data_IF_220630551488
#
_entry.id   IF_220630551488
#
_cell.length_a   1.000
_cell.length_b   1.000
_cell.length_c   1.000
_cell.angle_alpha   90.00
_cell.angle_beta   90.00
_cell.angle_gamma   90.00
#
_symmetry.space_group_name_H-M   'P 1'
#
loop_
_entity.id
_entity.type
_entity.pdbx_description
1 polymer ?
#
# COMPACT_ATOMS: atom_id res chain seq x y z
N UNK A 1 11.10 12.35 0.09
CA UNK A 1 10.27 11.86 -0.77
C UNK A 1 9.91 10.29 -0.50
N UNK A 2 8.66 10.19 -0.52
CA UNK A 2 8.18 9.08 -0.02
C UNK A 2 8.10 8.34 -1.36
N UNK A 3 7.75 6.59 -1.33
CA UNK A 3 7.98 5.74 -2.59
C UNK A 3 7.23 4.80 -1.61
N UNK A 4 5.44 4.44 -2.19
CA UNK A 4 5.04 3.04 -1.77
C UNK A 4 4.74 2.25 -3.19
N UNK A 5 5.88 1.11 -3.21
CA UNK A 5 5.89 0.12 -4.15
C UNK A 5 4.87 -0.39 -4.15
N UNK A 6 3.51 -0.45 -4.70
CA UNK A 6 2.74 -1.58 -4.15
C UNK A 6 2.47 -2.64 -5.56
N UNK A 7 1.33 -3.40 -5.89
CA UNK A 7 1.79 -4.79 -6.45
C UNK A 7 0.72 -4.16 -7.75
N UNK A 8 -0.27 -3.48 -7.49
CA UNK A 8 -0.91 -2.77 -8.93
C UNK A 8 -0.70 -1.07 -9.29
N UNK A 9 -0.33 -0.32 -8.36
CA UNK A 9 -0.27 1.08 -8.13
C UNK A 9 0.71 1.35 -6.96
N UNK A 10 2.18 2.38 -7.69
CA UNK A 10 2.95 2.54 -6.85
C UNK A 10 2.48 3.83 -6.69
N UNK A 11 2.93 4.56 -4.99
CA UNK A 11 2.77 5.93 -5.30
C UNK A 11 4.30 6.74 -4.53
N UNK A 12 3.86 8.00 -4.83
CA UNK A 12 4.96 8.72 -4.80
C UNK A 12 4.31 9.80 -4.35
N UNK A 13 5.17 10.85 -2.85
CA UNK A 13 4.80 11.88 -2.23
C UNK A 13 6.07 12.72 -1.81
N UNK A 14 6.16 13.54 -2.66
CA UNK A 14 7.20 15.21 -1.99
C UNK A 14 6.94 15.62 -1.15
N UNK A 15 7.52 15.67 -0.08
CA UNK A 15 7.33 16.31 1.30
C UNK A 15 8.63 17.25 1.46
N UNK A 16 7.93 18.83 1.38
CA UNK A 16 9.02 19.76 1.97
C UNK A 16 8.82 19.81 3.18
N UNK A 17 9.97 19.98 4.29
CA UNK A 17 9.84 20.55 5.79
C UNK A 17 11.15 21.50 5.88
N UNK A 18 10.31 22.62 6.63
CA UNK A 18 11.10 23.65 7.09
C UNK A 18 10.89 23.41 8.64
N UNK A 19 11.69 23.52 9.59
CA UNK A 19 11.69 23.61 11.18
C UNK A 19 10.74 22.55 11.54
N UNK A 20 11.30 21.42 11.03
CA UNK A 20 9.84 20.33 11.23
C UNK A 20 8.83 20.65 11.07
N UNK A 21 8.42 21.11 10.29
CA UNK A 21 6.83 21.51 9.83
C UNK A 21 6.70 21.28 8.49
N UNK A 22 5.74 20.25 7.96
CA UNK A 22 5.88 20.37 6.33
C UNK A 22 5.14 21.65 5.60
N UNK A 23 5.77 22.63 4.91
CA UNK A 23 5.66 23.53 4.21
C UNK A 23 4.72 23.47 2.98
N UNK A 24 5.31 21.95 2.35
CA UNK A 24 4.52 21.76 1.27
C UNK A 24 4.69 20.15 0.92
N UNK A 25 3.30 19.72 -0.08
CA UNK A 25 3.62 18.15 -0.08
C UNK A 25 2.98 17.86 -1.52
N UNK A 26 2.80 17.02 -2.26
CA UNK A 26 2.71 16.93 -3.35
C UNK A 26 2.14 15.35 -3.71
N UNK A 27 1.47 14.63 -4.08
CA UNK A 27 1.82 13.39 -4.56
C UNK A 27 1.36 13.07 -5.84
N UNK A 28 1.67 12.02 -6.16
CA UNK A 28 1.23 10.98 -7.67
C UNK A 28 0.98 9.57 -7.34
N UNK A 29 0.39 8.68 -8.01
CA UNK A 29 -0.05 7.49 -8.39
C UNK A 29 0.22 7.25 -9.64
N UNK A 30 1.24 6.36 -9.85
CA UNK A 30 1.19 5.16 -11.55
C UNK A 30 0.82 3.84 -10.83
N UNK A 31 0.39 3.35 -12.16
CA UNK A 31 -0.79 2.66 -12.90
C UNK A 31 0.53 1.58 -13.15
N UNK A 32 0.96 0.53 -11.99
CA UNK A 32 1.90 -0.52 -12.37
C UNK A 32 1.73 -1.84 -11.86
N UNK A 33 0.64 -2.73 -12.88
CA UNK A 33 0.47 -4.21 -12.64
C UNK A 33 1.64 -5.53 -12.60
N UNK A 34 2.16 -5.32 -11.56
CA UNK A 34 3.34 -6.11 -11.29
C UNK A 34 3.04 -7.57 -12.50
N UNK A 35 2.29 -8.19 -11.87
CA UNK A 35 1.93 -9.23 -12.49
C UNK A 35 1.26 -9.31 -14.55
N UNK A 36 1.47 -8.33 -14.90
CA UNK A 36 1.01 -7.66 -16.35
C UNK A 36 2.29 -7.21 -17.16
N UNK A 37 3.14 -6.88 -16.21
CA UNK A 37 4.33 -6.15 -16.46
C UNK A 37 5.50 -7.13 -16.17
N UNK A 38 7.02 -6.79 -16.85
CA UNK A 38 8.20 -7.32 -16.95
C UNK A 38 8.86 -6.44 -15.61
N UNK A 39 9.65 -7.49 -14.85
CA UNK A 39 10.83 -6.95 -14.01
C UNK A 39 11.92 -5.82 -14.44
N UNK A 40 11.89 -5.67 -16.01
CA UNK A 40 13.07 -4.83 -16.66
C UNK A 40 12.20 -3.68 -17.09
N UNK A 41 10.81 -3.30 -16.62
CA UNK A 41 10.38 -2.46 -16.82
C UNK A 41 10.21 -1.40 -15.29
N UNK A 42 10.85 -2.28 -14.28
CA UNK A 42 10.48 -1.32 -13.00
C UNK A 42 11.33 -0.18 -12.63
N UNK A 43 12.50 -0.36 -13.14
CA UNK A 43 13.24 1.07 -13.35
C UNK A 43 12.53 2.15 -14.26
N UNK A 44 11.84 2.18 -15.54
CA UNK A 44 11.14 2.68 -16.00
C UNK A 44 10.43 3.29 -15.46
N UNK A 45 9.12 2.77 -14.25
CA UNK A 45 8.07 3.01 -13.73
C UNK A 45 8.50 3.80 -12.56
N UNK A 46 9.75 3.51 -11.98
CA UNK A 46 10.57 4.70 -10.83
C UNK A 46 11.24 5.79 -11.44
N UNK A 47 11.45 6.01 -12.63
CA UNK A 47 11.69 7.33 -13.40
C UNK A 47 10.21 8.23 -14.00
N UNK A 48 9.19 7.49 -13.94
CA UNK A 48 8.25 7.90 -14.44
C UNK A 48 7.22 8.34 -13.90
N UNK A 49 7.06 7.89 -12.26
CA UNK A 49 6.87 8.08 -11.53
C UNK A 49 7.59 9.37 -10.42
N UNK A 50 8.50 9.64 -10.46
CA UNK A 50 9.39 10.58 -9.95
C UNK A 50 9.52 11.82 -11.15
N UNK A 51 10.04 11.85 -12.12
CA UNK A 51 9.50 12.69 -12.92
C UNK A 51 8.24 13.50 -13.53
N UNK A 52 7.23 12.46 -13.48
CA UNK A 52 6.11 13.50 -13.52
C UNK A 52 5.94 14.04 -11.92
N UNK A 53 6.09 13.51 -10.99
CA UNK A 53 5.59 13.89 -9.59
C UNK A 53 6.51 15.52 -9.42
N UNK A 54 8.19 15.69 -10.21
CA UNK A 54 8.94 16.84 -10.38
C UNK A 54 8.55 17.71 -11.60
N UNK A 55 8.25 17.77 -12.82
CA UNK A 55 7.51 18.36 -13.58
C UNK A 55 6.75 18.92 -13.51
N UNK A 56 5.55 18.43 -12.91
CA UNK A 56 4.38 18.79 -12.37
C UNK A 56 4.21 19.98 -10.87
N UNK A 57 5.32 20.11 -10.36
CA UNK A 57 5.54 20.75 -9.01
C UNK A 57 7.19 21.67 -9.21
N UNK A 58 7.82 22.29 -10.35
CA UNK A 58 9.05 22.84 -10.83
C UNK A 58 9.61 22.17 -9.61
N UNK A 59 10.34 20.70 -9.30
CA UNK A 59 11.31 20.32 -8.40
C UNK A 59 12.46 19.51 -9.84
N UNK A 60 13.45 19.33 -9.20
CA UNK A 60 14.31 18.31 -9.80
C UNK A 60 14.92 17.46 -8.75
N UNK A 61 15.57 16.00 -9.13
CA UNK A 61 15.84 15.30 -8.45
C UNK A 61 17.28 15.24 -7.29
N UNK A 62 18.04 16.26 -8.11
CA UNK A 62 19.33 16.66 -6.87
C UNK A 62 18.67 17.09 -6.01
N UNK A 63 17.96 17.61 -5.24
CA UNK A 63 16.96 18.79 -4.87
C UNK A 63 16.40 17.14 -3.61
N UNK A 64 16.38 16.41 -3.53
CA UNK A 64 15.61 15.19 -2.61
C UNK A 64 16.99 14.72 -2.25
N UNK A 65 16.62 15.17 -0.74
CA UNK A 65 18.02 14.69 0.23
C UNK A 65 17.32 13.08 0.77
N UNK A 66 16.46 12.38 0.85
CA UNK A 66 16.46 11.30 0.69
C UNK A 66 15.22 10.33 0.27
N UNK A 67 14.96 9.63 -0.34
CA UNK A 67 13.97 8.67 -0.50
C UNK A 67 13.23 7.46 0.73
N UNK A 68 12.72 7.64 1.40
CA UNK A 68 12.06 6.79 2.00
C UNK A 68 10.30 6.09 1.26
N UNK A 69 11.17 4.53 1.50
CA UNK A 69 10.67 3.10 1.16
C UNK A 69 9.41 2.63 1.51
N UNK A 70 8.62 2.00 0.94
CA UNK A 70 7.74 1.29 1.55
C UNK A 70 7.74 0.27 0.30
N UNK A 71 7.45 -1.14 0.32
CA UNK A 71 7.47 -2.38 -0.65
C UNK A 71 6.16 -3.54 -0.14
N UNK A 72 5.09 -2.97 -1.43
CA UNK A 72 4.04 -3.79 -0.87
C UNK A 72 3.88 -4.61 -1.74
N UNK A 73 4.69 -4.64 -3.34
CA UNK A 73 4.62 -5.21 -4.25
C UNK A 73 5.03 -6.59 -4.49
N UNK A 74 5.85 -7.01 -3.16
CA UNK A 74 6.70 -8.52 -3.27
C UNK A 74 5.59 -9.50 -3.38
N UNK A 75 4.09 -9.52 -2.72
CA UNK A 75 3.27 -10.39 -2.66
C UNK A 75 2.45 -10.63 -4.33
N UNK A 76 2.68 -10.11 -5.16
CA UNK A 76 2.53 -10.23 -6.75
C UNK A 76 3.02 -11.39 -7.27
N UNK A 77 1.68 -11.93 -7.82
CA UNK A 77 2.39 -13.29 -8.85
C UNK A 77 3.33 -12.92 -9.87
N UNK A 78 4.10 -11.62 -9.93
CA UNK A 78 5.55 -11.55 -10.46
C UNK A 78 6.37 -12.20 -10.35
N UNK A 79 6.60 -12.32 -9.01
CA UNK A 79 7.49 -12.93 -8.36
C UNK A 79 7.82 -14.12 -7.88
N UNK A 80 8.36 -15.03 -7.70
CA UNK A 80 8.73 -16.57 -7.31
C UNK A 80 8.61 -16.98 -6.08
N UNK A 81 8.92 -15.85 -4.97
CA UNK A 81 9.22 -15.52 -4.18
C UNK A 81 9.04 -14.30 -3.02
N UNK A 82 8.74 -13.92 -2.04
CA UNK A 82 8.71 -12.47 -1.16
C UNK A 82 10.13 -11.81 -1.35
N UNK A 83 11.10 -12.95 -1.16
CA UNK A 83 12.56 -12.39 -1.39
C UNK A 83 12.97 -11.78 -2.40
N UNK A 84 12.90 -13.00 -3.45
CA UNK A 84 12.99 -12.12 -4.75
C UNK A 84 12.53 -10.98 -5.73
N UNK A 85 11.24 -10.99 -5.03
CA UNK A 85 10.61 -9.40 -5.17
C UNK A 85 11.30 -8.46 -4.81
N UNK A 86 11.59 -8.13 -3.59
CA UNK A 86 12.44 -7.51 -3.36
C UNK A 86 13.57 -6.95 -3.03
N UNK A 87 14.17 -8.11 -3.43
CA UNK A 87 15.72 -7.95 -4.11
C UNK A 87 15.48 -7.22 -5.53
N UNK A 88 14.55 -7.59 -6.04
CA UNK A 88 14.15 -7.45 -7.70
C UNK A 88 13.92 -5.67 -7.43
N UNK A 89 12.78 -5.15 -6.71
CA UNK A 89 12.50 -3.66 -6.41
C UNK A 89 13.79 -2.59 -5.77
N UNK A 90 15.01 -4.09 -5.10
CA UNK A 90 15.77 -2.94 -4.30
C UNK A 90 16.99 -2.71 -5.07
N UNK A 91 16.73 -3.46 -6.18
CA UNK A 91 18.21 -3.42 -7.29
C UNK A 91 17.67 -2.48 -8.34
N UNK A 92 16.08 -2.27 -8.56
CA UNK A 92 15.99 -1.09 -9.38
C UNK A 92 15.72 -0.10 -9.15
N UNK A 93 15.84 0.14 -7.64
CA UNK A 93 16.02 1.46 -7.10
C UNK A 93 17.45 1.71 -7.10
N UNK A 94 18.36 1.35 -6.91
CA UNK A 94 19.55 1.29 -6.50
C UNK A 94 20.60 1.36 -8.53
N UNK A 95 19.65 1.31 -9.10
CA UNK A 95 20.40 1.59 -10.32
C UNK A 95 19.69 3.19 -11.10
N UNK A 96 18.31 3.46 -10.19
CA UNK A 96 17.85 4.45 -10.78
C UNK A 96 17.94 6.01 -9.79
N UNK A 97 18.14 5.83 -8.45
CA UNK A 97 18.96 6.23 -7.44
C UNK A 97 19.94 6.27 -6.48
N UNK A 98 20.73 7.41 -5.99
CA UNK A 98 22.06 7.06 -5.54
C UNK A 98 21.23 6.24 -4.19
N UNK A 99 22.04 5.25 -4.21
CA UNK A 99 22.11 3.95 -2.36
C UNK A 99 22.21 4.73 -1.41
N UNK A 100 22.87 5.69 -1.32
CA UNK A 100 22.68 6.78 0.17
C UNK A 100 21.48 7.44 0.75
N UNK A 101 21.07 8.00 -0.63
CA UNK A 101 19.87 8.46 -0.14
C UNK A 101 18.79 7.40 0.41
N UNK A 102 18.69 6.48 -0.03
CA UNK A 102 17.43 5.42 0.18
C UNK A 102 17.37 4.51 1.74
N UNK A 103 16.13 4.93 1.95
CA UNK A 103 16.07 4.30 3.23
C UNK A 103 14.32 3.88 3.30
N UNK A 104 14.75 2.82 4.08
CA UNK A 104 13.62 1.41 3.71
C UNK A 104 12.66 1.21 5.45
N UNK A 105 11.45 1.75 5.35
CA UNK A 105 10.95 1.31 6.73
C UNK A 105 11.05 -0.03 6.84
N UNK A 106 10.96 -0.20 8.11
CA UNK A 106 11.17 -1.79 8.39
C UNK A 106 9.86 -2.17 9.27
N UNK A 107 9.40 -3.41 9.57
CA UNK A 107 8.20 -4.05 10.44
C UNK A 107 8.81 -3.49 11.73
N UNK A 108 9.72 -3.16 12.01
CA UNK A 108 10.28 -2.55 13.49
C UNK A 108 9.97 -1.24 13.07
N UNK A 109 9.53 -0.07 13.95
CA UNK A 109 9.37 1.25 13.59
C UNK A 109 10.65 1.80 13.39
N UNK A 110 11.62 1.47 12.00
CA UNK A 110 13.06 2.44 11.99
C UNK A 110 13.27 2.18 10.60
N UNK A 111 14.18 2.81 9.87
CA UNK A 111 14.22 3.11 8.45
C UNK A 111 16.01 2.25 8.42
N UNK A 112 16.37 1.53 7.41
CA UNK A 112 17.11 0.56 7.29
C UNK A 112 17.86 1.21 5.85
N UNK A 113 18.83 1.49 5.68
CA UNK A 113 19.99 1.88 4.69
C UNK A 113 19.76 0.93 3.61
N UNK A 114 19.96 0.71 2.55
CA UNK A 114 19.94 0.04 1.23
C UNK A 114 20.92 -1.27 1.40
N UNK A 115 21.98 -1.20 2.35
CA UNK A 115 22.53 -2.53 2.56
C UNK A 115 21.89 -3.51 3.67
N UNK A 116 21.72 -2.95 4.38
CA UNK A 116 20.69 -3.48 5.63
C UNK A 116 19.35 -4.09 4.60
N UNK A 117 18.75 -3.70 4.60
CA UNK A 117 17.81 -3.71 3.38
C UNK A 117 17.75 -5.47 2.35
N UNK A 118 18.65 -5.25 2.42
CA UNK A 118 19.27 -6.50 1.11
C UNK A 118 19.78 -7.50 1.95
N UNK A 119 20.53 -7.28 3.00
CA UNK A 119 21.02 -8.31 3.82
C UNK A 119 19.38 -9.07 4.94
N UNK A 120 18.56 -8.26 4.84
CA UNK A 120 17.38 -8.71 5.79
C UNK A 120 15.69 -7.97 4.91
N UNK A 121 15.62 -8.69 3.91
CA UNK A 121 14.88 -8.02 3.10
C UNK A 121 13.35 -8.42 3.49
N UNK A 122 13.03 -9.52 4.35
CA UNK A 122 11.69 -9.84 5.14
C UNK A 122 11.32 -8.41 6.09
N UNK A 123 12.45 -7.88 6.96
CA UNK A 123 12.02 -6.79 7.78
C UNK A 123 11.05 -5.58 7.18
N UNK A 124 11.63 -5.07 5.74
CA UNK A 124 10.42 -4.58 5.44
C UNK A 124 9.72 -4.64 4.32
N UNK A 125 9.19 -6.31 4.40
CA UNK A 125 8.35 -6.48 3.81
C UNK A 125 6.97 -5.89 3.92
N UNK A 126 6.12 -5.29 3.06
CA UNK A 126 4.48 -4.83 3.30
C UNK A 126 4.71 -4.26 4.99
N UNK A 127 5.82 -3.17 4.78
CA UNK A 127 5.73 -2.10 6.18
C UNK A 127 5.08 -1.27 6.40
N UNK A 128 3.98 -0.54 5.17
CA UNK A 128 3.55 0.46 5.05
C UNK A 128 2.57 0.65 5.95
N UNK A 129 1.61 0.02 6.65
CA UNK A 129 1.08 0.78 7.70
C UNK A 129 1.93 1.37 8.75
N UNK A 130 3.17 0.79 8.90
CA UNK A 130 3.97 1.18 10.25
C UNK A 130 4.68 2.49 9.88
N UNK A 131 4.82 2.95 8.47
CA UNK A 131 4.55 4.50 8.52
C UNK A 131 3.73 5.24 8.46
N UNK A 132 2.43 4.54 7.74
CA UNK A 132 0.89 5.58 8.22
C UNK A 132 0.88 5.74 10.00
N UNK A 133 0.92 4.44 10.76
CA UNK A 133 0.92 4.48 12.04
C UNK A 133 2.22 5.20 12.61
N UNK A 134 3.05 5.53 12.09
CA UNK A 134 4.36 6.35 12.87
C UNK A 134 3.57 8.02 12.21
N UNK A 135 3.46 8.00 11.34
CA UNK A 135 2.72 9.71 10.71
C UNK A 135 1.54 10.09 11.36
N UNK A 136 0.50 9.55 11.74
CA UNK A 136 -0.10 9.69 12.94
C UNK A 136 0.21 9.81 14.39
N UNK A 137 1.05 8.98 14.82
CA UNK A 137 1.40 9.02 16.05
C UNK A 137 2.18 10.02 16.07
N UNK A 138 2.76 11.06 15.12
CA UNK A 138 3.19 12.33 15.53
C UNK A 138 2.42 13.64 15.78
N UNK A 139 1.16 13.13 15.35
CA UNK A 139 -0.21 14.42 15.83
C UNK A 139 -0.54 13.74 16.92
N UNK A 140 -1.16 12.31 16.92
CA UNK A 140 -1.99 11.87 17.76
C UNK A 140 -1.06 10.51 18.69
N UNK A 141 -0.71 11.20 19.71
CA UNK A 141 0.08 10.24 20.56
C UNK A 141 -0.51 8.71 21.12
N UNK A 142 -1.80 8.95 21.50
CA UNK A 142 -2.67 7.52 21.79
C UNK A 142 -3.95 7.51 20.66
N UNK A 143 -3.77 6.55 19.90
CA UNK A 143 -5.27 6.23 18.93
C UNK A 143 -5.15 4.76 18.07
N UNK A 144 -6.25 4.44 17.88
CA UNK A 144 -6.24 2.96 16.76
C UNK A 144 -6.07 3.75 15.70
N UNK A 145 -5.38 3.29 14.23
CA UNK A 145 -5.56 3.81 13.26
C UNK A 145 -6.28 2.46 12.52
N UNK A 146 -7.30 2.77 11.85
CA UNK A 146 -8.15 2.13 10.82
C UNK A 146 -7.90 2.58 9.35
N UNK A 147 -6.84 1.80 8.76
CA UNK A 147 -6.63 2.27 7.24
C UNK A 147 -7.58 0.84 6.47
N UNK A 148 -8.28 1.95 6.15
CA UNK A 148 -9.09 0.21 4.92
C UNK A 148 -8.88 1.07 3.39
N UNK A 149 -8.40 0.13 3.11
CA UNK A 149 -7.67 0.24 1.39
C UNK A 149 -8.95 -0.48 0.77
N UNK A 150 -8.70 -0.94 -0.33
CA UNK A 150 -9.75 -1.69 -1.51
C UNK A 150 -9.78 -3.45 -1.18
N UNK A 151 -8.42 -3.72 -0.99
CA UNK A 151 -8.68 -5.18 -0.23
C UNK A 151 -8.15 -5.81 1.12
N UNK A 152 -7.74 -4.53 2.01
CA UNK A 152 -7.34 -5.26 3.10
C UNK A 152 -7.63 -3.67 4.28
N UNK A 153 -8.24 -4.08 5.66
CA UNK A 153 -8.27 -3.14 6.59
C UNK A 153 -6.81 -3.58 7.57
N UNK A 154 -6.27 -2.63 7.78
CA UNK A 154 -5.22 -2.21 8.90
C UNK A 154 -5.87 -1.76 10.45
N UNK A 155 -5.41 -2.53 11.32
CA UNK A 155 -6.08 -2.21 12.76
C UNK A 155 -4.65 -2.24 13.34
N UNK A 156 -4.21 -0.67 13.77
CA UNK A 156 -3.06 -0.63 14.58
C UNK A 156 -3.03 -0.03 15.75
N UNK A 157 -3.25 -0.21 16.83
CA UNK A 157 -3.01 0.12 17.83
C UNK A 157 -1.52 1.19 17.84
N UNK A 158 -1.53 2.73 18.38
CA UNK A 158 -0.45 3.50 18.52
C UNK A 158 -0.86 4.25 19.86
N UNK A 159 0.17 3.85 20.46
CA UNK A 159 0.73 4.34 21.89
C UNK A 159 2.27 4.87 22.08
N UNK A 160 2.03 5.88 22.68
CA UNK A 160 3.37 6.82 22.63
C UNK A 160 3.59 6.94 21.26
N UNK A 161 2.88 7.76 20.88
CA UNK A 161 3.56 8.13 19.25
C UNK A 161 4.29 6.76 18.48
N UNK A 162 3.92 5.54 18.43
CA UNK A 162 4.46 4.63 18.20
C UNK A 162 3.10 3.52 17.81
N UNK A 163 3.82 2.64 16.61
CA UNK A 163 2.47 1.42 16.63
C UNK A 163 3.00 0.51 17.89
N UNK A 164 1.91 0.32 18.56
CA UNK A 164 2.03 -0.48 19.22
C UNK A 164 1.42 -2.25 18.93
N UNK A 165 1.45 -2.70 17.80
CA UNK A 165 0.92 -3.84 17.10
C UNK A 165 2.05 -5.46 17.93
N UNK A 166 0.77 -6.34 18.20
CA UNK A 166 1.33 -7.45 18.43
C UNK A 166 2.24 -8.41 17.22
N UNK A 167 1.73 -7.73 16.38
CA UNK A 167 1.82 -8.77 15.03
C UNK A 167 3.11 -8.05 13.94
N UNK A 168 3.91 -8.47 13.95
CA UNK A 168 4.96 -8.08 13.03
C UNK A 168 5.25 -8.21 11.56
N UNK A 169 4.38 -8.74 11.05
CA UNK A 169 4.38 -9.56 9.80
C UNK A 169 2.63 -9.76 9.31
N UNK A 170 2.33 -10.50 7.74
CA UNK A 170 1.10 -10.26 8.09
C UNK A 170 0.71 -11.63 8.70
N UNK A 171 1.26 -12.53 8.91
CA UNK A 171 0.32 -13.91 9.34
C UNK A 171 0.38 -13.45 10.98
N UNK A 172 1.33 -12.67 11.70
CA UNK A 172 0.95 -12.87 13.13
C UNK A 172 0.16 -11.30 13.38
N UNK A 173 0.00 -10.49 12.33
CA UNK A 173 -1.21 -9.41 12.32
C UNK A 173 -2.30 -9.83 11.85
N UNK A 174 -2.84 -11.26 11.43
CA UNK A 174 -3.85 -11.86 11.42
C UNK A 174 -4.76 -12.42 13.11
N UNK A 175 -3.56 -12.79 12.85
CA UNK A 175 -3.50 -13.74 14.38
C UNK A 175 -4.21 -12.66 15.63
N UNK A 176 -3.65 -11.29 15.57
CA UNK A 176 -3.95 -10.54 16.23
C UNK A 176 -4.92 -9.40 16.02
N UNK A 177 -5.89 -10.08 14.91
CA UNK A 177 -6.90 -8.90 14.12
C UNK A 177 -6.40 -7.48 13.71
N UNK A 178 -5.21 -7.32 13.74
CA UNK A 178 -4.49 -6.37 13.02
C UNK A 178 -4.26 -5.95 11.72
N UNK A 179 -4.83 -6.97 10.85
CA UNK A 179 -5.20 -7.12 9.51
C UNK A 179 -6.49 -8.07 9.55
N UNK A 180 -7.66 -7.21 8.44
CA UNK A 180 -8.58 -8.01 7.99
C UNK A 180 -8.19 -7.94 6.58
N UNK A 181 -8.93 -9.24 5.74
CA UNK A 181 -8.69 -9.34 4.66
C UNK A 181 -10.33 -9.00 3.95
N UNK A 182 -10.64 -7.80 3.90
CA UNK A 182 -12.16 -7.28 3.77
C UNK A 182 -12.48 -5.78 3.64
N UNK A 183 -11.44 -5.15 2.38
CA UNK A 183 -11.09 -4.04 1.83
C UNK A 183 -12.53 -3.27 1.37
N UNK A 184 -12.35 -2.38 1.08
CA UNK A 184 -13.22 -1.57 0.60
C UNK A 184 -13.95 -1.90 -0.67
N UNK A 185 -13.29 -2.75 -1.70
CA UNK A 185 -13.84 -2.28 -2.85
C UNK A 185 -13.86 -3.78 -3.82
N UNK A 186 -12.34 -4.92 -3.18
CA UNK A 186 -12.24 -6.24 -4.10
C UNK A 186 -12.42 -6.89 -3.51
N UNK A 187 -12.94 -7.28 -2.25
CA UNK A 187 -13.48 -8.32 -1.27
C UNK A 187 -14.83 -8.91 -2.23
N UNK A 188 -15.02 -10.38 -2.42
CA UNK A 188 -16.26 -10.88 -2.87
C UNK A 188 -17.14 -11.11 -1.85
N UNK A 189 -18.06 -11.05 -2.15
CA UNK A 189 -19.43 -11.15 -0.95
C UNK A 189 -19.06 -12.43 -0.44
N UNK A 190 -18.87 -13.67 -1.08
CA UNK A 190 -18.82 -15.09 -0.07
C UNK A 190 -17.22 -14.84 1.23
N UNK A 191 -16.67 -14.03 0.65
CA UNK A 191 -15.46 -14.13 1.57
C UNK A 191 -16.02 -12.98 3.03
N UNK A 192 -16.97 -12.27 2.98
CA UNK A 192 -17.29 -11.80 3.77
C UNK A 192 -18.54 -12.55 4.43
N UNK A 193 -19.58 -12.93 3.99
CA UNK A 193 -20.60 -13.33 4.62
C UNK A 193 -21.16 -15.06 3.41
N UNK A 194 -21.64 -16.10 4.28
CA UNK A 194 -22.22 -16.94 3.23
C UNK A 194 -23.48 -17.30 3.52
N UNK A 195 -24.10 -16.41 4.45
CA UNK A 195 -25.41 -15.99 4.54
C UNK A 195 -25.97 -14.44 4.54
N UNK A 196 -27.53 -14.25 4.02
CA UNK A 196 -28.14 -13.23 4.01
C UNK A 196 -29.62 -13.06 4.02
N UNK A 197 -30.06 -12.40 4.75
CA UNK A 197 -31.58 -11.91 4.53
C UNK A 197 -31.80 -11.79 3.64
N UNK A 198 -33.24 -12.55 3.24
CA UNK A 198 -33.92 -12.65 2.00
C UNK A 198 -35.24 -12.61 2.11
N UNK A 199 -36.18 -11.62 1.95
CA UNK A 199 -38.06 -12.18 2.06
C UNK A 199 -37.87 -12.77 3.49
N UNK A 200 -37.54 -12.25 4.60
CA UNK A 200 -37.84 -12.93 6.36
C UNK A 200 -37.55 -14.14 6.09
N UNK A 201 -36.60 -14.81 5.30
CA UNK A 201 -35.62 -15.85 5.33
C UNK A 201 -34.51 -15.78 5.40
N UNK A 202 -33.35 -16.45 5.86
CA UNK A 202 -32.15 -16.56 5.94
C UNK A 202 -31.59 -17.61 4.80
N UNK A 203 -30.97 -16.98 3.63
CA UNK A 203 -30.31 -17.74 3.05
C UNK A 203 -29.25 -17.60 2.41
N UNK A 204 -28.63 -18.89 1.41
CA UNK A 204 -26.85 -19.34 1.21
C UNK A 204 -26.78 -18.12 0.28
N UNK A 205 -25.81 -17.38 0.55
CA UNK A 205 -24.98 -17.06 -0.92
C UNK A 205 -24.14 -18.34 -2.04
N UNK A 206 -24.24 -17.21 -3.48
CA UNK A 206 -23.03 -18.86 -3.89
C UNK A 206 -22.07 -18.32 -3.35
N UNK A 207 -20.84 -19.20 -4.01
CA UNK A 207 -19.34 -19.09 -3.61
C UNK A 207 -18.58 -18.68 -4.91
N UNK A 208 -19.59 -17.92 -6.13
CA UNK A 208 -19.22 -17.78 -6.87
C UNK A 208 -18.65 -16.14 -7.29
N UNK A 209 -17.76 -15.67 -7.49
CA UNK A 209 -17.42 -14.18 -8.01
C UNK A 209 -18.30 -13.41 -8.98
N UNK A 210 -19.22 -13.42 -8.68
CA UNK A 210 -20.36 -12.39 -9.37
C UNK A 210 -21.06 -11.04 -8.83
N UNK A 211 -20.45 -10.83 -7.28
CA UNK A 211 -20.24 -9.35 -7.28
C UNK A 211 -18.97 -9.15 -5.95
N UNK A 212 -18.74 -8.00 -6.08
CA UNK A 212 -17.56 -7.59 -5.04
C UNK A 212 -17.93 -6.43 -4.38
N UNK A 213 -17.82 -6.28 -2.81
CA UNK A 213 -18.25 -5.39 -1.94
C UNK A 213 -18.30 -3.87 -2.74
N UNK A 214 -18.17 -3.72 -3.74
CA UNK A 214 -17.37 -2.37 -4.29
C UNK A 214 -18.87 -2.32 -5.24
N UNK A 215 -19.64 -3.26 -5.43
CA UNK A 215 -21.15 -2.87 -5.99
C UNK A 215 -22.29 -2.79 -5.21
N UNK A 216 -21.76 -3.12 -3.67
CA UNK A 216 -22.68 -3.09 -2.41
C UNK A 216 -22.09 -1.57 -1.87
N UNK A 217 -21.29 -1.01 -1.76
CA UNK A 217 -20.99 0.38 -1.91
C UNK A 217 -21.23 1.36 -2.98
N UNK A 218 -21.42 0.77 -4.10
CA UNK A 218 -22.14 2.00 -5.61
C UNK A 218 -23.54 1.41 -5.12
N UNK A 219 -24.13 0.59 -4.84
CA UNK A 219 -25.86 0.76 -5.05
C UNK A 219 -26.12 1.73 -3.60
N UNK A 220 -25.54 1.47 -2.89
CA UNK A 220 -25.50 2.25 -1.51
C UNK A 220 -25.10 3.67 -1.31
N UNK A 221 -24.53 4.03 -2.25
CA UNK A 221 -23.93 5.38 -2.66
C UNK A 221 -22.97 5.88 -1.57
N UNK A 222 -21.93 5.05 -0.89
CA UNK A 222 -20.58 5.15 0.10
C UNK A 222 -19.58 5.47 -0.86
N UNK A 223 -19.33 5.28 -2.26
CA UNK A 223 -18.94 5.60 -3.26
C UNK A 223 -19.45 6.00 -4.63
N UNK A 224 -18.63 6.87 -5.48
CA UNK A 224 -18.83 7.50 -6.99
C UNK A 224 -18.63 5.83 -7.56
N UNK A 225 -19.25 6.44 -9.13
CA UNK A 225 -18.69 5.56 -10.39
C UNK A 225 -16.98 5.66 -10.49
N UNK A 226 -16.69 6.72 -10.19
CA UNK A 226 -15.26 7.12 -10.44
C UNK A 226 -14.28 6.38 -8.89
N UNK A 227 -14.91 6.55 -8.46
CA UNK A 227 -13.96 5.71 -7.04
C UNK A 227 -14.25 4.36 -7.24
N UNK A 228 -15.07 3.63 -7.80
CA UNK A 228 -14.77 2.29 -8.29
C UNK A 228 -13.73 1.78 -8.95
N UNK A 229 -12.84 2.02 -8.88
CA UNK A 229 -11.27 2.15 -9.70
C UNK A 229 -10.57 0.74 -9.93
N UNK A 230 -11.68 -0.72 -9.41
CA UNK A 230 -10.75 -1.69 -10.19
C UNK A 230 -12.30 -2.76 -11.00
N UNK A 231 -11.64 -3.51 -12.10
CA UNK A 231 -12.57 -3.92 -12.55
C UNK A 231 -14.21 -4.82 -12.01
N UNK A 232 -15.20 -4.61 -12.15
CA UNK A 232 -16.68 -5.44 -11.66
C UNK A 232 -16.25 -6.90 -12.23
N UNK A 233 -16.61 -7.58 -11.31
CA UNK A 233 -17.29 -8.87 -11.06
C UNK A 233 -17.51 -9.54 -12.65
N UNK A 234 -17.82 -9.29 -13.70
CA UNK A 234 -18.45 -9.61 -14.93
C UNK A 234 -17.77 -8.71 -15.91
N UNK A 235 -16.53 -7.83 -15.50
CA UNK A 235 -16.20 -6.78 -16.70
C UNK A 235 -17.31 -5.83 -17.25
N UNK A 236 -18.34 -5.94 -16.65
CA UNK A 236 -19.47 -5.06 -17.10
C UNK A 236 -19.16 -3.18 -16.74
N UNK A 237 -20.31 -2.75 -16.79
CA UNK A 237 -20.57 -1.26 -16.29
C UNK A 237 -20.25 -0.97 -14.37
N UNK A 238 -19.95 -0.24 -14.16
CA UNK A 238 -20.17 0.34 -13.13
C UNK A 238 -20.93 0.87 -12.26
N UNK A 239 -22.14 0.94 -13.07
CA UNK A 239 -23.57 1.40 -13.12
C UNK A 239 -24.39 1.04 -11.84
#
# INVERSE_FOLDING_TARGET
MGLDIGGANSKAALIHFKDKKIVKSYSYMEYFPFWEKTKTEIPEMLHNITAKLFEMNDYQVENVDYFAITITAELSDAFQTKREGILTILDALGKVFEKDKLKFISNKPTFLDYTNAKSEPYSIAAANWVSTALFLGYFVPECILIDAGSTTIDIIPIIESKPASMGNNDISRLMNHELIYTGGLRATIPSITHHIPYKGKNVRVSFEKFALISDVHRILNNISEEDYINDTADNRSKS
#
